data_IF_174688435083
#
_entry.id   IF_174688435083
#
_cell.length_a   1.000
_cell.length_b   1.000
_cell.length_c   1.000
_cell.angle_alpha   90.00
_cell.angle_beta   90.00
_cell.angle_gamma   90.00
#
_symmetry.space_group_name_H-M   'P 1'
#
loop_
_entity.id
_entity.type
_entity.pdbx_description
1 polymer ?
#
# COMPACT_ATOMS: atom_id res chain seq x y z
N UNK A 1 -21.42 6.00 5.10
CA UNK A 1 -20.12 5.31 4.06
C UNK A 1 -19.69 3.97 4.13
N UNK A 2 -19.38 3.65 2.91
CA UNK A 2 -19.28 2.36 2.59
C UNK A 2 -17.95 2.26 2.75
N UNK A 3 -17.27 2.65 3.42
CA UNK A 3 -15.96 2.03 4.16
C UNK A 3 -15.62 3.22 5.28
N UNK A 4 -14.80 3.06 6.24
CA UNK A 4 -14.15 3.81 7.21
C UNK A 4 -12.75 3.42 7.50
N UNK A 5 -11.04 3.19 7.24
CA UNK A 5 -10.09 3.11 7.35
C UNK A 5 -9.53 3.83 8.29
N UNK A 6 -8.70 3.42 9.33
CA UNK A 6 -7.89 4.11 9.99
C UNK A 6 -6.53 3.34 10.01
N UNK A 7 -5.61 3.39 9.75
CA UNK A 7 -4.03 2.51 10.14
C UNK A 7 -2.90 3.26 9.44
N UNK A 8 -2.21 2.63 9.16
CA UNK A 8 -0.89 2.74 8.36
C UNK A 8 -0.24 2.54 6.40
N UNK A 9 -0.23 3.20 6.20
CA UNK A 9 0.18 2.85 4.58
C UNK A 9 1.67 2.38 5.00
N UNK A 10 2.33 1.61 4.37
CA UNK A 10 3.85 1.21 3.82
C UNK A 10 3.99 1.08 2.68
N UNK A 11 4.98 2.15 2.17
CA UNK A 11 5.64 2.06 0.58
C UNK A 11 6.90 1.60 0.65
N UNK A 12 7.74 0.58 0.07
CA UNK A 12 8.51 0.64 -0.41
C UNK A 12 8.78 0.20 -1.84
N UNK A 13 9.73 1.17 -2.52
CA UNK A 13 10.06 0.95 -3.99
C UNK A 13 11.26 1.06 -4.33
N UNK A 14 11.62 0.88 -5.67
CA UNK A 14 12.58 1.13 -6.47
C UNK A 14 13.42 2.13 -6.57
N UNK A 15 12.98 3.65 -5.86
CA UNK A 15 13.56 4.41 -5.48
C UNK A 15 14.50 5.13 -4.67
N UNK A 16 15.56 6.05 -5.05
CA UNK A 16 16.94 5.85 -4.36
C UNK A 16 16.58 6.63 -2.86
N UNK A 17 15.36 7.39 -2.95
CA UNK A 17 15.47 8.27 -2.01
C UNK A 17 13.84 8.14 -1.71
N UNK A 18 13.52 9.02 -0.79
CA UNK A 18 12.14 9.43 0.19
C UNK A 18 10.99 9.63 -1.70
N UNK A 19 10.09 8.75 -1.71
CA UNK A 19 9.61 8.55 -3.17
C UNK A 19 9.20 10.00 -3.33
N UNK A 20 9.60 10.62 -4.39
CA UNK A 20 9.58 11.98 -5.54
C UNK A 20 7.62 12.30 -5.55
N UNK A 21 7.22 10.89 -6.10
CA UNK A 21 5.39 10.96 -6.48
C UNK A 21 4.80 11.81 -5.44
N UNK A 22 4.82 11.85 -4.03
CA UNK A 22 4.15 12.53 -2.85
C UNK A 22 4.33 13.93 -3.63
N UNK A 23 4.94 14.75 -4.47
CA UNK A 23 5.14 16.24 -4.53
C UNK A 23 4.81 15.88 -6.19
N UNK A 24 4.43 15.14 -6.97
CA UNK A 24 4.32 15.31 -8.10
C UNK A 24 5.11 15.02 -8.91
N UNK A 25 6.39 14.37 -8.70
CA UNK A 25 7.38 14.22 -9.81
C UNK A 25 7.46 12.89 -10.22
N UNK A 26 8.20 12.63 -11.33
CA UNK A 26 8.31 11.48 -11.66
C UNK A 26 9.40 10.32 -10.80
N UNK A 27 9.31 9.02 -11.20
CA UNK A 27 10.23 7.79 -10.43
C UNK A 27 11.62 8.62 -10.45
N UNK A 28 12.33 8.49 -9.50
CA UNK A 28 14.17 8.19 -10.00
C UNK A 28 14.64 6.85 -10.29
N UNK A 29 16.08 7.52 -10.29
CA UNK A 29 16.19 6.11 -11.16
C UNK A 29 16.20 5.95 -12.37
N UNK A 30 15.65 4.69 -12.93
CA UNK A 30 15.27 4.05 -14.09
C UNK A 30 13.96 4.62 -14.78
N UNK A 31 13.13 5.58 -14.43
CA UNK A 31 11.86 6.26 -14.98
C UNK A 31 10.89 5.80 -14.58
N UNK A 32 11.18 4.34 -14.12
CA UNK A 32 9.36 3.22 -13.65
C UNK A 32 9.92 3.08 -12.05
N UNK A 33 8.61 2.79 -11.52
CA UNK A 33 8.55 2.34 -10.09
C UNK A 33 8.02 1.28 -10.10
N UNK A 34 8.94 -0.21 -9.39
CA UNK A 34 8.47 -1.16 -8.75
C UNK A 34 8.65 -1.53 -7.19
N UNK A 35 7.19 -1.21 -6.70
CA UNK A 35 6.55 -0.62 -5.44
C UNK A 35 5.68 -1.98 -4.93
N UNK A 36 6.05 -2.11 -3.66
CA UNK A 36 5.12 -2.96 -2.72
C UNK A 36 4.39 -1.56 -1.62
N UNK A 37 2.98 -1.43 -2.04
CA UNK A 37 2.30 -0.61 -1.32
C UNK A 37 1.31 -1.78 -0.27
N UNK A 38 1.15 -1.42 1.34
CA UNK A 38 0.71 -2.06 1.99
C UNK A 38 -0.38 -1.22 3.17
N UNK A 39 -1.59 -1.37 3.43
CA UNK A 39 -2.08 -1.09 4.24
C UNK A 39 -2.54 -1.59 5.44
N UNK A 40 -1.97 -1.71 6.47
CA UNK A 40 -2.42 -2.04 7.81
C UNK A 40 -3.32 -1.41 8.43
N UNK A 41 -4.93 -2.09 8.60
CA UNK A 41 -6.08 -1.41 8.78
C UNK A 41 -5.68 -1.74 10.68
N UNK A 42 -5.86 -0.69 11.39
CA UNK A 42 -5.66 -0.79 12.70
C UNK A 42 -6.81 -0.79 13.22
N UNK A 43 -7.70 -0.15 12.79
CA UNK A 43 -9.48 -0.08 12.78
C UNK A 43 -9.74 0.38 11.70
N UNK A 44 -11.21 -0.32 11.25
CA UNK A 44 -12.21 -0.31 9.74
C UNK A 44 -13.10 -1.13 10.30
N UNK A 45 -13.94 -0.16 8.66
CA UNK A 45 -15.07 -0.89 8.38
C UNK A 45 -15.35 -0.98 6.96
N UNK A 46 -16.13 -1.85 6.65
CA UNK A 46 -16.56 -1.92 5.24
C UNK A 46 -17.64 -2.52 5.02
N UNK A 47 -18.63 -1.89 4.53
CA UNK A 47 -20.33 -2.21 4.77
C UNK A 47 -20.94 -2.84 5.66
N UNK A 48 -20.25 -2.55 6.76
CA UNK A 48 -20.39 -2.85 8.15
C UNK A 48 -19.65 -4.43 8.39
N UNK A 49 -18.85 -4.91 7.41
CA UNK A 49 -17.58 -5.87 8.27
C UNK A 49 -16.77 -5.28 8.62
N UNK A 50 -16.29 -5.69 9.99
CA UNK A 50 -15.41 -5.36 10.27
C UNK A 50 -13.83 -6.00 10.29
N UNK A 51 -12.91 -4.93 9.58
CA UNK A 51 -11.55 -5.08 8.83
C UNK A 51 -10.31 -4.82 9.49
N UNK A 52 -10.38 -4.81 10.81
CA UNK A 52 -9.21 -4.44 12.11
C UNK A 52 -8.57 -5.24 11.57
N UNK A 53 -7.43 -4.89 12.10
CA UNK A 53 -6.05 -6.18 12.23
C UNK A 53 -5.55 -7.04 11.07
N UNK A 54 -6.27 -6.31 9.66
CA UNK A 54 -5.98 -6.81 8.47
C UNK A 54 -4.88 -5.77 7.69
N UNK A 55 -4.00 -6.81 6.75
CA UNK A 55 -3.43 -6.02 5.76
C UNK A 55 -3.82 -6.36 4.21
N UNK A 56 -3.82 -5.51 3.52
CA UNK A 56 -3.69 -5.51 2.18
C UNK A 56 -2.81 -4.52 1.69
N UNK A 57 -2.21 -5.42 0.00
CA UNK A 57 -1.11 -4.88 -0.18
C UNK A 57 -1.02 -5.02 -1.93
N UNK A 58 -0.66 -4.20 -2.35
CA UNK A 58 -0.28 -4.41 -3.72
C UNK A 58 1.46 -4.02 -4.13
N UNK A 59 1.56 -5.54 -4.86
CA UNK A 59 2.80 -5.27 -5.70
C UNK A 59 2.69 -4.59 -6.53
N UNK A 60 3.49 -3.49 -7.31
CA UNK A 60 3.29 -2.49 -8.52
C UNK A 60 4.84 -2.27 -9.20
N UNK A 61 3.70 -2.53 -10.79
CA UNK A 61 4.91 -1.97 -11.93
C UNK A 61 4.30 -0.80 -12.55
N UNK A 62 5.05 0.25 -12.63
CA UNK A 62 4.54 1.90 -12.84
C UNK A 62 5.80 1.91 -13.74
N UNK A 63 5.31 2.23 -15.25
CA UNK A 63 6.06 2.76 -16.09
C UNK A 63 6.49 4.00 -16.05
N UNK A 64 6.54 5.20 -15.30
CA UNK A 64 6.56 6.14 -14.66
C UNK A 64 5.62 7.08 -14.22
N UNK A 65 5.12 8.48 -14.13
CA UNK A 65 4.46 8.92 -13.16
C UNK A 65 3.36 8.37 -12.30
N UNK A 66 3.36 8.10 -11.47
CA UNK A 66 2.17 7.83 -10.38
C UNK A 66 1.01 8.07 -10.69
N UNK A 67 0.99 8.92 -11.24
CA UNK A 67 -1.14 9.79 -11.54
C UNK A 67 -1.23 9.68 -12.91
N UNK A 68 0.23 9.06 -14.13
CA UNK A 68 -0.13 9.01 -15.39
C UNK A 68 -1.33 7.37 -15.08
N UNK A 69 -0.97 6.58 -14.40
CA UNK A 69 -1.86 5.75 -14.56
C UNK A 69 -0.73 4.66 -15.18
N UNK A 70 -1.74 3.39 -15.72
CA UNK A 70 -1.42 2.02 -16.16
C UNK A 70 -0.23 1.51 -15.34
N UNK A 71 -0.61 1.13 -14.09
CA UNK A 71 -0.22 0.49 -13.29
C UNK A 71 -0.44 -1.02 -13.53
N UNK A 72 0.20 -1.81 -13.45
CA UNK A 72 0.27 -3.27 -13.56
C UNK A 72 0.56 -4.20 -12.20
N UNK A 73 -0.91 -4.49 -11.57
CA UNK A 73 -0.70 -4.85 -10.03
C UNK A 73 -0.97 -6.41 -9.54
N UNK A 74 -0.53 -6.37 -8.84
CA UNK A 74 -0.93 -8.26 -8.11
C UNK A 74 -1.49 -7.22 -6.84
N UNK A 75 -2.36 -8.00 -6.34
CA UNK A 75 -3.12 -7.75 -5.05
C UNK A 75 -3.28 -8.82 -3.70
N UNK A 76 -2.44 -8.30 -2.75
CA UNK A 76 -2.55 -9.28 -1.91
C UNK A 76 -3.66 -9.12 -0.52
N UNK A 77 -4.44 -10.27 -0.25
CA UNK A 77 -5.09 -10.21 1.20
C UNK A 77 -4.33 -10.68 1.88
N UNK A 78 -4.40 -10.35 3.55
CA UNK A 78 -3.83 -11.08 4.31
C UNK A 78 -4.79 -12.63 4.71
N UNK A 79 -4.33 -13.54 4.96
CA UNK A 79 -4.80 -14.95 4.89
C UNK A 79 -5.86 -15.65 6.34
N UNK A 80 -5.30 -14.29 7.30
CA UNK A 80 -6.60 -14.41 8.36
C UNK A 80 -7.95 -13.77 7.72
N UNK A 81 -8.04 -12.87 6.99
CA UNK A 81 -9.07 -12.72 6.64
C UNK A 81 -10.27 -13.63 6.32
N UNK A 82 -11.70 -13.47 6.97
CA UNK A 82 -12.65 -14.52 6.41
C UNK A 82 -12.82 -14.59 4.83
N UNK A 83 -13.67 -14.96 4.03
CA UNK A 83 -14.06 -14.63 2.73
C UNK A 83 -14.80 -13.76 2.69
N UNK A 84 -15.71 -13.48 3.72
CA UNK A 84 -16.72 -12.35 3.78
C UNK A 84 -15.93 -10.84 3.91
N UNK A 85 -14.78 -10.61 4.85
CA UNK A 85 -13.52 -9.70 4.80
C UNK A 85 -12.90 -9.68 3.58
N UNK A 86 -12.01 -10.79 2.97
CA UNK A 86 -11.64 -10.50 2.06
C UNK A 86 -12.50 -10.02 0.46
N UNK A 87 -13.22 -10.87 0.46
CA UNK A 87 -14.17 -9.54 -0.22
C UNK A 87 -14.63 -8.41 -0.40
N UNK A 88 -15.00 -8.03 0.92
CA UNK A 88 -15.14 -6.47 1.19
C UNK A 88 -13.51 -5.76 0.94
N UNK A 89 -12.40 -6.22 1.60
CA UNK A 89 -11.18 -5.58 0.90
C UNK A 89 -11.21 -5.45 -0.56
N UNK A 90 -11.37 -6.66 -1.41
CA UNK A 90 -10.72 -6.29 -2.81
C UNK A 90 -12.21 -5.75 -3.52
N UNK A 91 -13.30 -5.33 -2.89
CA UNK A 91 -14.59 -4.30 -3.56
C UNK A 91 -13.92 -2.78 -3.22
N UNK A 92 -13.46 -2.83 -2.20
CA UNK A 92 -13.22 -1.53 -1.53
C UNK A 92 -11.75 -1.17 -2.38
N UNK A 93 -10.86 -2.30 -2.88
CA UNK A 93 -9.34 -1.75 -3.05
C UNK A 93 -9.59 -1.71 -4.62
N UNK A 94 -10.83 -2.15 -5.08
CA UNK A 94 -10.94 -2.68 -6.92
C UNK A 94 -11.69 -0.94 -7.11
N UNK A 95 -12.05 -0.63 -6.06
CA UNK A 95 -12.70 0.95 -6.26
C UNK A 95 -14.19 0.85 -6.48
N UNK A 96 -14.32 -0.06 -6.48
CA UNK A 96 -16.59 -0.74 -6.24
C UNK A 96 -16.97 0.19 -5.78
N UNK A 97 -16.71 1.02 -4.11
CA UNK A 97 -16.91 1.56 -2.97
C UNK A 97 -16.90 3.04 -3.38
N UNK A 98 -16.49 3.57 -4.55
CA UNK A 98 -16.10 4.60 -4.38
C UNK A 98 -14.88 5.24 -3.52
N UNK A 99 -15.08 6.63 -3.34
CA UNK A 99 -13.84 7.31 -2.34
C UNK A 99 -12.37 7.52 -2.65
N UNK A 100 -11.81 8.03 -1.77
CA UNK A 100 -10.21 8.00 -2.42
C UNK A 100 -9.40 6.37 -3.04
N UNK A 101 -10.27 5.18 -2.50
CA UNK A 101 -9.92 3.82 -3.05
C UNK A 101 -10.32 3.55 -4.33
N UNK A 102 -11.21 4.41 -5.08
CA UNK A 102 -11.68 4.41 -6.39
C UNK A 102 -10.77 5.20 -6.85
N UNK A 103 -10.25 6.26 -6.62
CA UNK A 103 -9.67 7.47 -6.95
C UNK A 103 -8.04 6.56 -7.65
N UNK A 104 -7.41 5.61 -6.33
CA UNK A 104 -7.04 5.13 -6.61
C UNK A 104 -6.32 3.89 -7.62
N UNK A 105 -7.52 3.09 -7.45
CA UNK A 105 -8.15 2.38 -8.72
C UNK A 105 -8.02 2.58 -9.93
N UNK A 106 -8.57 3.72 -10.42
CA UNK A 106 -8.22 4.27 -11.48
C UNK A 106 -6.85 4.34 -12.04
N UNK A 107 -5.46 4.00 -11.48
CA UNK A 107 -4.60 4.30 -11.73
C UNK A 107 -3.83 3.13 -12.37
N UNK A 108 -4.61 1.92 -12.06
CA UNK A 108 -4.10 0.50 -12.81
C UNK A 108 -4.90 -0.11 -14.08
N UNK A 109 -3.92 -0.18 -14.73
CA UNK A 109 -4.14 -0.80 -16.18
C UNK A 109 -4.26 -1.78 -16.61
N UNK A 110 -4.03 -2.55 -15.44
CA UNK A 110 -3.47 -4.08 -15.28
C UNK A 110 -3.58 -5.17 -13.96
N UNK A 111 -4.65 -5.85 -13.54
CA UNK A 111 -4.70 -6.63 -12.48
C UNK A 111 -4.15 -7.92 -13.01
N UNK A 112 -2.92 -8.36 -12.67
CA UNK A 112 -2.31 -9.67 -12.82
C UNK A 112 -2.94 -11.02 -12.13
N UNK A 113 -3.33 -10.35 -10.76
CA UNK A 113 -3.62 -11.25 -10.02
C UNK A 113 -3.84 -10.91 -8.63
N UNK A 114 -4.95 -11.66 -7.88
CA UNK A 114 -5.63 -11.09 -6.28
C UNK A 114 -5.04 -12.68 -5.92
N UNK A 115 -4.76 -12.61 -4.64
CA UNK A 115 -4.29 -13.78 -4.09
C UNK A 115 -4.19 -13.13 -2.47
N UNK A 116 -4.97 -14.51 -1.97
CA UNK A 116 -4.45 -14.39 -0.60
C UNK A 116 -3.29 -15.33 -0.01
N UNK A 117 -2.51 -14.42 0.68
CA UNK A 117 -1.39 -14.82 1.48
C UNK A 117 -1.21 -14.41 2.94
N UNK A 118 -0.25 -15.50 3.91
CA UNK A 118 0.21 -14.66 4.83
C UNK A 118 1.06 -13.38 4.80
N UNK A 119 0.16 -12.23 5.60
CA UNK A 119 0.72 -11.22 5.76
C UNK A 119 1.60 -10.57 7.00
N UNK A 120 2.99 -10.72 6.82
CA UNK A 120 3.74 -10.45 8.43
C UNK A 120 3.75 -9.07 8.56
N UNK A 121 3.48 -8.17 8.97
CA UNK A 121 3.51 -6.47 9.00
C UNK A 121 3.73 -6.35 10.39
N UNK A 122 5.02 -6.05 11.22
CA UNK A 122 5.86 -5.56 11.82
C UNK A 122 6.44 -4.31 11.74
N UNK A 123 5.93 -3.35 12.51
CA UNK A 123 6.35 -1.79 12.43
C UNK A 123 6.12 -1.27 13.79
N UNK A 124 7.11 -0.31 13.84
CA UNK A 124 7.20 0.69 15.42
C UNK A 124 8.01 1.56 14.64
N UNK A 125 7.21 2.97 15.00
CA UNK A 125 7.79 4.22 14.62
C UNK A 125 8.68 4.44 12.81
N UNK A 126 7.87 3.51 12.11
CA UNK A 126 8.49 3.48 10.49
C UNK A 126 9.83 2.18 10.70
N UNK A 127 10.41 1.80 11.94
CA UNK A 127 11.00 0.45 11.94
C UNK A 127 10.53 -0.80 11.72
N UNK A 128 10.79 -1.68 11.05
CA UNK A 128 10.42 -3.10 10.74
C UNK A 128 10.61 -3.21 10.05
N UNK A 129 9.36 -4.65 9.51
CA UNK A 129 9.39 -5.54 8.60
C UNK A 129 7.96 -5.63 8.23
N UNK A 130 8.08 -5.60 6.58
CA UNK A 130 6.74 -6.55 6.14
C UNK A 130 6.96 -7.43 5.05
N UNK A 131 6.44 -8.33 5.72
CA UNK A 131 7.08 -10.15 4.87
C UNK A 131 5.22 -10.64 3.82
N UNK A 132 5.43 -10.79 2.55
CA UNK A 132 4.44 -11.54 1.96
C UNK A 132 4.53 -12.78 1.23
N UNK A 133 3.97 -13.74 2.32
CA UNK A 133 4.15 -15.28 1.32
C UNK A 133 5.95 -15.53 1.40
N UNK A 134 5.84 -15.62 -0.18
CA UNK A 134 7.81 -15.91 -0.29
C UNK A 134 7.89 -14.74 -1.97
N UNK A 135 6.99 -13.76 -1.87
CA UNK A 135 6.74 -12.89 -3.09
C UNK A 135 7.62 -11.68 -2.35
N UNK A 136 7.59 -11.01 -0.91
CA UNK A 136 7.61 -9.90 -0.67
C UNK A 136 8.72 -10.33 0.79
N UNK A 137 10.19 -9.57 1.23
CA UNK A 137 11.05 -9.66 2.22
C UNK A 137 11.33 -8.36 2.56
N UNK A 138 11.06 -7.27 3.26
CA UNK A 138 11.12 -6.02 3.22
C UNK A 138 11.53 -6.12 4.89
N UNK A 139 13.09 -5.19 5.40
CA UNK A 139 13.12 -4.39 5.65
C UNK A 139 13.42 -3.37 6.14
N UNK A 140 12.77 -2.22 7.02
CA UNK A 140 12.76 -0.61 6.90
C UNK A 140 13.09 0.13 7.94
N UNK A 141 14.09 1.04 7.97
CA UNK A 141 14.36 2.26 9.12
C UNK A 141 14.30 3.68 8.20
N UNK A 142 13.25 4.24 9.35
CA UNK A 142 13.50 5.77 9.11
C UNK A 142 14.78 6.55 9.19
N UNK A 143 14.62 7.19 7.82
CA UNK A 143 15.40 8.41 7.54
C UNK A 143 15.86 9.15 9.04
N UNK A 144 16.92 9.36 9.47
CA UNK A 144 17.58 10.75 10.04
C UNK A 144 18.11 12.02 9.97
N UNK A 145 17.61 12.80 10.34
CA UNK A 145 18.74 14.17 9.89
C UNK A 145 19.80 14.03 11.07
N UNK A 146 20.83 15.63 10.76
CA UNK A 146 21.57 15.43 11.44
C UNK A 146 21.45 15.63 12.91
N UNK A 147 20.62 15.84 13.30
CA UNK A 147 19.64 15.78 14.93
C UNK A 147 19.86 14.14 15.59
N UNK A 148 19.60 13.40 14.72
CA UNK A 148 19.07 12.16 14.74
C UNK A 148 17.93 11.77 15.14
N UNK A 149 16.81 13.26 14.59
CA UNK A 149 15.28 13.02 15.01
C UNK A 149 14.82 12.64 12.94
N UNK A 150 14.15 11.70 13.47
CA UNK A 150 13.23 11.58 12.64
C UNK A 150 12.82 12.52 11.25
N UNK A 151 12.97 12.26 10.09
CA UNK A 151 12.68 13.59 9.04
C UNK A 151 11.20 12.48 8.63
N UNK A 152 10.44 14.03 8.68
CA UNK A 152 9.12 13.72 8.24
C UNK A 152 8.76 15.00 7.08
N UNK A 153 8.03 14.11 6.18
CA UNK A 153 7.19 15.05 5.20
C UNK A 153 5.89 15.41 5.60
N UNK A 154 5.17 16.88 5.75
CA UNK A 154 3.74 17.17 6.29
C UNK A 154 4.06 18.19 5.47
N UNK A 155 2.20 18.53 4.61
CA UNK A 155 1.60 19.03 4.06
C UNK A 155 1.21 20.42 5.83
N UNK A 156 1.67 21.26 5.50
CA UNK A 156 1.36 22.40 6.74
C UNK A 156 -0.13 22.53 6.99
#
# INVERSE_FOLDING_TARGET
MAYSLEGTLLEVCTCNVLCPCWIGEDPDGDGYCDAVMAWHIDRGTINGTDVSDLTMSLINHIPGNVLAGNWKVALFVDDKASDQQHQAMVDAFSGKLGGPLADTAQLIGEVVAVEKMPINYQLNEGKGTLRIGTVVDTEMEPYRGPTGVVTTLNES
#
